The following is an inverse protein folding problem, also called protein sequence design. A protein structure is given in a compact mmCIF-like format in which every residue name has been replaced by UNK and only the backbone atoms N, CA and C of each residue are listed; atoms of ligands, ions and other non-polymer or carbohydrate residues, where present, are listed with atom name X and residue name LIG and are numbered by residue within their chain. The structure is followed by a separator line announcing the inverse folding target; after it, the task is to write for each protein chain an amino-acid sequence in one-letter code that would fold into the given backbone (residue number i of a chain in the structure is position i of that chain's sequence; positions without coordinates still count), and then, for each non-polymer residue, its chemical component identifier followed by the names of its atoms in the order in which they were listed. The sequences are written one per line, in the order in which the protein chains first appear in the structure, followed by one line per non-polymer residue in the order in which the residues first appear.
data_IF_078954481263
#
_entry.id   IF_078954481263
#
_cell.length_a   1.000
_cell.length_b   1.000
_cell.length_c   1.000
_cell.angle_alpha   90.00
_cell.angle_beta   90.00
_cell.angle_gamma   90.00
#
_symmetry.space_group_name_H-M   'P 1'
#
loop_
_entity.id
_entity.type
_entity.pdbx_description
1 polymer ?
#
# COMPACT_ATOMS: atom_id res chain seq x y z
N UNK A 1 -1.39 22.16 -10.34
CA UNK A 1 -0.40 21.34 -10.92
C UNK A 1 -0.60 20.12 -9.71
N UNK A 2 -1.76 19.34 -10.20
CA UNK A 2 -1.79 17.97 -9.78
C UNK A 2 -0.42 16.93 -9.19
N UNK A 3 0.12 17.15 -7.68
CA UNK A 3 0.79 16.39 -7.87
C UNK A 3 0.42 14.76 -8.00
N UNK A 4 0.96 13.87 -8.97
CA UNK A 4 1.01 12.97 -9.06
C UNK A 4 1.52 11.88 -8.17
N UNK A 5 0.74 10.98 -7.25
CA UNK A 5 0.91 10.17 -6.51
C UNK A 5 1.63 9.09 -7.34
N UNK A 6 3.30 8.72 -6.87
CA UNK A 6 4.06 7.65 -7.20
C UNK A 6 3.36 6.43 -5.85
N UNK A 7 3.48 5.29 -6.77
CA UNK A 7 2.68 4.09 -6.00
C UNK A 7 4.23 3.40 -6.28
N UNK A 8 4.46 2.99 -5.33
CA UNK A 8 5.63 2.15 -5.33
C UNK A 8 5.40 0.56 -5.51
N UNK A 9 3.87 -0.09 -5.28
CA UNK A 9 3.22 -1.57 -5.26
C UNK A 9 1.90 -1.26 -5.34
N UNK A 10 0.95 -2.06 -6.26
CA UNK A 10 -0.23 -2.53 -5.90
C UNK A 10 -0.54 -2.88 -4.72
N UNK A 11 -1.63 -3.04 -3.35
CA UNK A 11 -2.11 -3.99 -2.65
C UNK A 11 -3.79 -4.37 -2.88
N UNK A 12 -3.42 -5.90 -2.90
CA UNK A 12 -4.75 -6.50 -2.72
C UNK A 12 -5.18 -6.62 -1.10
N UNK A 13 -5.60 -5.83 -0.92
CA UNK A 13 -5.99 -5.13 1.06
C UNK A 13 -6.58 -6.59 1.84
N UNK A 14 -6.32 -6.81 2.35
CA UNK A 14 -7.25 -7.93 3.53
C UNK A 14 -7.51 -7.14 4.84
N UNK A 15 -6.66 -6.54 5.39
CA UNK A 15 -6.91 -5.79 6.40
C UNK A 15 -5.58 -4.83 7.22
N UNK A 16 -6.35 -3.34 7.71
CA UNK A 16 -5.55 -2.46 7.97
C UNK A 16 -5.63 -2.10 9.37
N UNK A 17 -4.65 -1.86 9.98
CA UNK A 17 -4.60 -1.00 11.54
C UNK A 17 -3.21 -0.13 11.70
N UNK A 18 -3.39 0.75 12.64
CA UNK A 18 -2.05 1.58 12.83
C UNK A 18 -0.82 0.94 12.76
N UNK A 19 -0.48 -0.22 12.89
CA UNK A 19 0.56 -0.92 13.13
C UNK A 19 0.91 -1.35 11.34
N UNK A 20 0.26 -1.40 10.54
CA UNK A 20 0.77 -1.93 9.00
C UNK A 20 -1.00 -2.40 8.70
N UNK A 21 -0.68 -2.62 7.37
CA UNK A 21 -1.80 -3.53 6.22
C UNK A 21 -1.21 -4.30 5.93
N UNK A 22 -2.34 -6.01 5.98
CA UNK A 22 -1.90 -7.14 5.89
C UNK A 22 -2.83 -6.99 4.38
N UNK A 23 -1.93 -7.79 3.10
CA UNK A 23 -2.58 -8.21 2.16
C UNK A 23 -1.45 -8.74 0.99
N UNK A 24 -1.66 -8.82 0.14
CA UNK A 24 -1.06 -9.21 -1.34
C UNK A 24 -0.41 -8.26 -2.35
N UNK A 25 0.72 -8.34 -2.14
CA UNK A 25 1.63 -7.24 -3.35
C UNK A 25 1.93 -7.45 -4.47
N UNK A 26 1.57 -6.49 -5.44
CA UNK A 26 1.42 -6.56 -7.06
C UNK A 26 2.60 -5.56 -7.81
N UNK A 27 2.75 -5.44 -8.80
CA UNK A 27 3.85 -4.63 -9.49
C UNK A 27 4.92 -3.88 -8.28
N UNK A 28 5.33 -4.79 -7.48
CA UNK A 28 6.11 -3.51 -7.20
C UNK A 28 7.13 -3.13 -7.43
N UNK A 29 7.57 -1.97 -7.85
CA UNK A 29 8.54 -1.40 -8.75
C UNK A 29 10.10 -1.34 -7.66
N UNK A 30 10.19 -1.73 -6.77
CA UNK A 30 11.34 -1.42 -6.01
C UNK A 30 11.70 -3.23 -5.96
N UNK A 31 10.84 -4.03 -6.58
CA UNK A 31 11.52 -5.84 -6.94
C UNK A 31 11.34 -6.32 -5.20
N UNK A 32 10.86 -5.49 -5.09
CA UNK A 32 11.31 -6.56 -3.06
C UNK A 32 10.50 -7.58 -2.72
N UNK A 33 9.45 -7.87 -3.61
CA UNK A 33 8.51 -8.98 -3.28
C UNK A 33 7.76 -9.42 -4.82
N UNK A 34 8.19 -10.75 -5.10
CA UNK A 34 6.75 -11.39 -6.16
C UNK A 34 5.53 -10.72 -6.15
N UNK A 35 4.77 -11.16 -7.32
CA UNK A 35 3.35 -10.56 -7.65
C UNK A 35 2.51 -11.80 -6.78
N UNK A 36 1.42 -11.39 -5.99
CA UNK A 36 0.72 -12.07 -4.96
C UNK A 36 1.56 -12.83 -3.45
N UNK A 37 2.88 -11.94 -3.63
CA UNK A 37 3.39 -12.45 -1.75
C UNK A 37 2.26 -11.66 -1.01
N UNK A 38 1.98 -12.41 0.13
CA UNK A 38 1.53 -11.97 1.03
C UNK A 38 2.76 -10.88 2.05
N UNK A 39 2.25 -9.76 2.11
CA UNK A 39 3.24 -8.80 2.94
C UNK A 39 2.53 -8.74 4.30
N UNK A 40 3.04 -7.97 5.30
CA UNK A 40 2.45 -7.09 6.24
C UNK A 40 3.58 -5.80 6.30
N UNK A 41 2.89 -4.50 5.97
CA UNK A 41 3.48 -3.40 5.91
C UNK A 41 4.09 -2.69 6.95
N UNK A 42 5.13 -1.55 7.08
CA UNK A 42 5.22 -1.00 8.28
C UNK A 42 3.50 0.22 8.11
N UNK A 43 3.75 0.79 9.27
CA UNK A 43 2.74 1.60 9.96
C UNK A 43 2.25 2.10 8.87
N UNK A 44 1.10 2.69 9.04
CA UNK A 44 0.05 3.33 8.01
C UNK A 44 -0.02 4.54 8.36
N UNK A 45 0.74 5.75 7.50
CA UNK A 45 0.38 7.08 7.77
C UNK A 45 -1.18 7.29 8.05
N UNK A 46 -1.71 7.22 6.58
CA UNK A 46 -3.27 7.81 6.04
C UNK A 46 -4.13 6.83 6.70
N UNK A 47 -4.06 6.28 7.78
CA UNK A 47 -4.99 5.08 8.37
C UNK A 47 -6.56 5.87 8.35
N UNK A 48 -6.89 7.11 8.80
CA UNK A 48 -8.22 7.86 9.05
C UNK A 48 -8.58 8.31 7.28
N UNK A 49 -7.95 7.94 6.33
CA UNK A 49 -8.55 8.74 4.78
C UNK A 49 -7.93 7.32 3.98
N UNK A 50 -7.15 6.30 3.96
CA UNK A 50 -6.80 5.38 3.08
C UNK A 50 -7.83 4.82 2.03
N UNK A 51 -9.04 4.89 2.41
CA UNK A 51 -10.29 4.57 1.55
C UNK A 51 -10.66 5.15 1.02
N UNK A 52 -10.97 6.53 1.37
CA UNK A 52 -11.40 7.70 0.18
C UNK A 52 -10.04 8.15 -0.72
N UNK A 53 -8.70 7.87 0.00
CA UNK A 53 -7.29 8.64 -0.94
C UNK A 53 -7.32 7.40 -1.74
N UNK A 54 -8.05 6.25 -1.75
CA UNK A 54 -7.48 5.24 -2.61
C UNK A 54 -5.87 4.37 -2.89
N UNK A 55 -5.65 4.56 -1.78
CA UNK A 55 -4.16 4.13 -1.48
C UNK A 55 -3.75 4.17 -0.11
N UNK A 56 -2.69 2.80 0.65
CA UNK A 56 -2.22 3.31 1.70
C UNK A 56 -0.92 3.93 1.67
N UNK A 57 -0.38 4.69 2.59
CA UNK A 57 0.90 5.27 2.86
C UNK A 57 1.22 5.12 4.05
N UNK A 58 2.56 4.28 3.75
CA UNK A 58 3.17 3.69 5.40
C UNK A 58 4.04 4.46 5.03
N UNK A 59 5.09 4.15 6.88
CA UNK A 59 6.43 5.11 6.51
C UNK A 59 7.94 4.93 5.52
N UNK A 60 7.32 3.66 5.18
CA UNK A 60 8.15 3.22 3.95
C UNK A 60 8.15 3.20 2.58
N UNK A 61 6.73 3.24 2.04
CA UNK A 61 5.85 3.06 0.44
C UNK A 61 4.89 3.23 0.60
N UNK A 62 4.43 3.54 -0.43
CA UNK A 62 2.91 3.96 -1.28
C UNK A 62 2.50 2.86 -1.97
N UNK A 63 1.27 2.29 -1.67
CA UNK A 63 0.79 1.17 -2.12
C UNK A 63 -0.94 1.80 -2.92
N UNK A 64 -0.91 1.44 -4.10
CA UNK A 64 -2.45 1.77 -4.38
C UNK A 64 -3.43 0.54 -4.11
N UNK A 65 -4.47 0.60 -3.84
CA UNK A 65 -5.45 -0.41 -3.33
C UNK A 65 -5.89 -0.90 -4.94
N UNK A 66 -6.16 -1.89 -4.90
CA UNK A 66 -7.12 -2.69 -6.20
C UNK A 66 -7.63 -3.74 -5.57
N UNK A 67 -8.91 -3.84 -6.41
CA UNK A 67 -9.72 -4.76 -5.77
C UNK A 67 -9.94 -6.13 -6.86
#
# INVERSE_FOLDING_TARGET
MSNEIKFDADILLESVNANGADGHVYNDTKKRFFNGAQIHTSPVVNIDTYLTDGYIQTVNSVYRIIV
#
